data_IF_042108762639
#
_entry.id   IF_042108762639
#
_cell.length_a   1.000
_cell.length_b   1.000
_cell.length_c   1.000
_cell.angle_alpha   90.00
_cell.angle_beta   90.00
_cell.angle_gamma   90.00
#
_symmetry.space_group_name_H-M   'P 1'
#
loop_
_entity.id
_entity.type
_entity.pdbx_description
1 polymer ?
#
# COMPACT_ATOMS: atom_id res chain seq x y z
N UNK A 1 36.35 13.84 8.21
CA UNK A 1 36.59 12.95 8.23
C UNK A 1 35.00 11.98 9.26
N UNK A 2 34.82 10.35 8.86
CA UNK A 2 33.88 10.50 9.16
C UNK A 2 33.74 9.48 10.63
N UNK A 3 33.09 10.52 11.40
CA UNK A 3 33.34 9.54 13.14
C UNK A 3 33.08 7.70 13.45
N UNK A 4 33.80 7.03 13.35
CA UNK A 4 33.51 5.51 13.74
C UNK A 4 33.29 5.82 14.83
N UNK A 5 32.49 5.07 15.92
CA UNK A 5 32.85 4.90 17.12
C UNK A 5 32.44 3.30 17.31
N UNK A 6 32.76 2.77 18.64
CA UNK A 6 32.50 1.26 18.20
C UNK A 6 30.70 1.21 18.64
N UNK A 7 30.16 0.81 17.66
CA UNK A 7 28.35 0.83 17.82
C UNK A 7 28.18 -0.55 17.89
N UNK A 8 27.26 -0.78 18.98
CA UNK A 8 26.62 -2.67 19.21
C UNK A 8 26.31 -3.06 17.76
N UNK A 9 26.32 -3.70 17.58
CA UNK A 9 25.69 -4.88 16.48
C UNK A 9 24.65 -4.41 16.20
N UNK A 10 23.32 -4.87 17.36
CA UNK A 10 22.29 -4.42 17.03
C UNK A 10 21.79 -3.16 16.51
N UNK A 11 22.79 -2.09 16.87
CA UNK A 11 22.60 -0.42 17.01
C UNK A 11 22.97 -0.18 15.61
N UNK A 12 23.47 -0.67 14.47
CA UNK A 12 24.39 -0.56 13.26
C UNK A 12 22.95 0.04 12.73
N UNK A 13 23.39 1.04 11.56
CA UNK A 13 22.01 1.22 10.27
C UNK A 13 22.84 1.31 9.18
N UNK A 14 22.38 0.01 8.26
CA UNK A 14 23.22 -0.09 6.94
C UNK A 14 23.06 1.20 5.98
N UNK A 15 24.65 1.72 5.52
CA UNK A 15 24.63 2.25 4.30
C UNK A 15 25.28 2.12 3.02
N UNK A 16 25.08 0.68 3.12
CA UNK A 16 25.14 -0.36 1.96
C UNK A 16 23.81 -0.95 1.41
N UNK A 17 23.03 -0.56 1.35
CA UNK A 17 21.61 -1.73 0.97
C UNK A 17 21.74 -2.49 -0.34
N UNK A 18 22.69 -1.84 -1.21
CA UNK A 18 22.76 -2.40 -2.60
C UNK A 18 23.93 -3.53 -2.90
N UNK A 19 23.60 -4.70 -3.68
CA UNK A 19 24.33 -5.86 -3.73
C UNK A 19 26.02 -5.60 -4.13
N UNK A 20 26.94 -6.04 -3.23
CA UNK A 20 28.14 -6.23 -3.43
C UNK A 20 29.01 -4.97 -2.51
N UNK A 21 28.57 -4.44 -1.61
CA UNK A 21 29.08 -4.23 -0.36
C UNK A 21 30.91 -3.94 -0.34
N UNK A 22 31.41 -2.99 -0.90
CA UNK A 22 32.98 -3.07 -0.26
C UNK A 22 33.68 -2.09 0.72
N UNK A 23 34.62 -2.09 0.83
CA UNK A 23 34.93 -0.88 1.91
C UNK A 23 35.39 0.20 0.98
N UNK A 24 36.01 -0.09 -0.06
CA UNK A 24 36.39 1.24 -1.39
C UNK A 24 34.93 1.71 -0.95
N UNK A 25 33.81 0.95 -1.60
CA UNK A 25 32.71 1.76 -2.15
C UNK A 25 32.33 2.91 -0.30
N UNK A 26 32.01 2.27 0.33
CA UNK A 26 31.29 2.01 2.19
C UNK A 26 32.50 3.21 2.19
N UNK A 27 33.63 3.62 1.90
CA UNK A 27 34.68 4.89 1.98
C UNK A 27 34.10 5.93 1.41
N UNK A 28 34.21 5.38 -0.39
CA UNK A 28 33.69 6.75 -0.85
C UNK A 28 32.22 7.00 -0.48
N UNK A 29 31.08 6.32 0.52
CA UNK A 29 30.03 7.29 0.72
C UNK A 29 30.05 7.86 2.27
N UNK A 30 31.22 7.63 2.73
CA UNK A 30 31.61 8.89 3.78
C UNK A 30 31.09 7.83 4.72
N UNK A 31 31.19 6.32 4.86
CA UNK A 31 30.71 5.32 6.13
C UNK A 31 31.60 4.31 6.41
N UNK A 32 31.35 3.93 7.49
CA UNK A 32 32.12 3.20 8.47
C UNK A 32 32.02 1.79 7.95
N UNK A 33 33.32 1.21 8.19
CA UNK A 33 33.30 -0.03 7.72
C UNK A 33 33.89 -1.05 8.51
N UNK A 34 33.20 -1.95 9.01
CA UNK A 34 33.51 -3.53 9.97
C UNK A 34 33.10 -4.43 9.53
N UNK A 35 33.58 -5.46 9.01
CA UNK A 35 33.25 -6.78 8.25
C UNK A 35 33.18 -7.65 9.14
N UNK A 36 32.22 -8.33 9.49
CA UNK A 36 32.06 -9.37 10.56
C UNK A 36 31.54 -10.86 9.85
N UNK A 37 32.22 -12.27 10.43
CA UNK A 37 31.33 -13.19 9.74
C UNK A 37 29.41 -13.88 10.23
N UNK A 38 29.21 -12.67 11.09
CA UNK A 38 27.60 -12.73 11.50
C UNK A 38 27.26 -11.79 10.71
N UNK A 39 26.23 -13.86 10.17
CA UNK A 39 25.25 -12.90 8.75
C UNK A 39 24.22 -12.52 8.61
N UNK A 40 23.90 -11.28 7.98
CA UNK A 40 23.03 -10.41 7.84
C UNK A 40 23.67 -8.89 8.65
N UNK A 41 24.84 -9.10 9.42
CA UNK A 41 24.86 -7.64 10.14
C UNK A 41 25.77 -6.69 9.07
N UNK A 42 25.74 -5.35 9.15
CA UNK A 42 25.82 -4.47 7.82
C UNK A 42 27.05 -4.74 8.23
N UNK A 43 28.29 -4.54 7.16
CA UNK A 43 29.47 -4.22 7.18
C UNK A 43 29.59 -3.29 6.91
N UNK A 44 29.34 -2.51 6.59
CA UNK A 44 28.94 -0.97 5.81
C UNK A 44 28.24 -0.15 6.74
N UNK A 45 28.08 0.74 7.92
CA UNK A 45 27.21 1.73 8.53
C UNK A 45 27.34 2.93 8.65
N UNK A 46 26.71 3.80 8.78
CA UNK A 46 26.05 5.01 9.24
C UNK A 46 27.22 5.62 10.28
N UNK A 47 28.14 6.80 10.37
CA UNK A 47 28.57 7.21 10.90
C UNK A 47 27.81 8.65 11.94
N UNK A 48 28.41 8.63 13.04
CA UNK A 48 27.33 9.74 13.71
C UNK A 48 27.53 11.06 13.39
N UNK A 49 28.06 11.56 12.71
CA UNK A 49 28.42 12.91 11.99
C UNK A 49 27.32 12.78 10.47
N UNK A 50 27.29 12.13 10.16
CA UNK A 50 25.86 12.11 8.77
C UNK A 50 24.58 12.66 9.53
N UNK A 51 23.50 13.62 8.61
CA UNK A 51 22.27 14.24 8.63
C UNK A 51 22.18 15.43 8.79
N UNK A 52 21.10 16.05 9.77
CA UNK A 52 20.99 17.76 9.77
C UNK A 52 20.79 18.19 11.20
N UNK A 53 20.50 19.40 10.51
CA UNK A 53 20.64 20.71 12.09
C UNK A 53 19.48 21.58 12.30
N UNK A 54 19.11 21.73 13.36
CA UNK A 54 18.13 22.95 13.28
C UNK A 54 16.88 22.77 12.94
N UNK A 55 15.61 23.08 13.51
CA UNK A 55 13.96 23.24 13.41
C UNK A 55 13.74 23.57 11.61
N UNK A 56 14.51 24.38 11.09
CA UNK A 56 14.62 24.60 9.51
C UNK A 56 16.26 23.44 9.58
N UNK A 57 15.96 22.33 9.06
CA UNK A 57 16.94 21.38 9.11
C UNK A 57 17.92 21.94 7.65
N UNK A 58 19.11 22.22 8.07
CA UNK A 58 19.69 22.01 7.43
C UNK A 58 21.21 20.68 7.05
N UNK A 59 21.28 20.36 6.19
CA UNK A 59 22.25 19.29 5.51
C UNK A 59 23.62 19.35 6.74
N UNK A 60 24.23 18.44 6.78
CA UNK A 60 25.46 18.23 7.26
C UNK A 60 26.26 18.47 6.14
N UNK A 61 27.55 18.44 5.86
CA UNK A 61 28.40 18.41 5.00
C UNK A 61 29.11 16.61 4.55
N UNK A 62 28.56 16.12 4.18
CA UNK A 62 28.64 14.67 4.01
C UNK A 62 28.56 14.51 2.09
N UNK A 63 29.22 13.43 1.79
CA UNK A 63 29.22 12.97 0.09
C UNK A 63 27.74 12.47 0.19
N UNK A 64 26.82 12.37 -1.26
CA UNK A 64 25.90 11.89 -1.40
C UNK A 64 25.55 10.23 -1.79
N UNK A 65 24.71 10.09 -1.48
CA UNK A 65 24.47 8.18 -1.58
C UNK A 65 24.27 7.74 -2.67
N UNK A 66 23.20 8.84 -3.63
CA UNK A 66 21.92 8.72 -4.14
C UNK A 66 21.79 9.52 -5.35
N UNK A 67 22.63 11.06 -5.47
CA UNK A 67 22.27 12.12 -6.21
C UNK A 67 21.48 12.84 -5.01
N UNK A 68 21.35 14.17 -5.54
CA UNK A 68 19.67 15.39 -5.90
C UNK A 68 19.06 15.24 -3.83
N UNK A 69 20.44 15.36 -3.07
CA UNK A 69 20.25 15.26 -1.58
C UNK A 69 19.85 16.76 -1.44
N UNK A 70 18.93 17.11 -0.67
CA UNK A 70 17.53 18.90 -0.51
C UNK A 70 18.39 19.00 1.05
N UNK A 71 19.19 19.95 0.84
CA UNK A 71 19.85 20.94 1.82
C UNK A 71 19.03 21.52 2.99
N UNK A 72 17.86 22.37 2.85
CA UNK A 72 16.91 22.57 3.40
C UNK A 72 15.59 21.74 3.60
N UNK A 73 14.89 21.24 4.99
CA UNK A 73 14.09 20.47 4.99
C UNK A 73 13.44 21.40 6.24
N UNK A 74 11.88 20.95 6.17
CA UNK A 74 11.51 21.89 7.77
C UNK A 74 10.88 20.24 8.13
N UNK A 75 11.12 20.48 9.53
CA UNK A 75 10.09 19.61 10.29
C UNK A 75 9.05 20.18 11.12
N UNK A 76 8.07 19.47 10.52
CA UNK A 76 6.69 20.24 12.11
C UNK A 76 6.45 18.98 12.73
N UNK A 77 5.75 18.94 13.75
CA UNK A 77 5.26 18.54 14.36
C UNK A 77 4.15 18.92 15.46
N UNK A 78 2.80 17.92 15.17
CA UNK A 78 1.61 18.15 15.77
C UNK A 78 1.10 17.42 17.07
N UNK A 79 0.21 17.50 17.96
CA UNK A 79 -0.33 16.97 18.27
C UNK A 79 -1.76 17.03 18.41
N UNK A 80 -2.15 15.98 17.74
CA UNK A 80 -3.98 16.43 16.99
C UNK A 80 -4.77 15.92 17.95
N UNK A 81 -4.54 14.59 18.87
CA UNK A 81 -4.88 14.49 20.12
C UNK A 81 -4.34 13.95 21.07
N UNK A 82 -5.01 13.92 22.33
CA UNK A 82 -4.04 13.41 23.64
C UNK A 82 -3.30 12.45 22.99
N UNK A 83 -3.86 11.00 22.22
CA UNK A 83 -3.29 9.92 21.71
C UNK A 83 -2.68 9.88 20.32
N UNK A 84 -2.73 10.72 19.79
CA UNK A 84 -1.66 10.83 18.42
C UNK A 84 -1.02 11.97 18.18
N UNK A 85 0.37 11.73 17.94
CA UNK A 85 0.95 12.82 17.92
C UNK A 85 1.49 12.19 16.34
N UNK A 86 1.90 13.44 15.40
CA UNK A 86 2.04 13.62 13.86
C UNK A 86 3.09 14.28 13.84
N UNK A 87 4.11 13.76 12.84
CA UNK A 87 5.47 14.86 12.29
C UNK A 87 5.63 14.36 11.40
N UNK A 88 6.23 15.55 10.60
CA UNK A 88 6.08 15.74 8.43
C UNK A 88 7.48 16.42 8.62
N UNK A 89 8.02 16.00 7.62
CA UNK A 89 9.55 16.31 6.98
C UNK A 89 9.33 16.39 5.91
N UNK A 90 9.64 17.50 5.65
CA UNK A 90 9.21 17.86 3.38
C UNK A 90 10.51 19.14 3.11
N UNK A 91 10.49 19.16 2.01
CA UNK A 91 10.99 20.35 1.60
C UNK A 91 10.70 21.57 1.79
N UNK A 92 11.85 22.60 2.34
CA UNK A 92 11.42 24.02 2.75
C UNK A 92 11.24 24.84 1.16
N UNK A 93 11.95 24.96 0.02
CA UNK A 93 11.64 25.57 -1.03
C UNK A 93 10.72 24.90 -2.19
N UNK A 94 10.45 23.54 -2.00
CA UNK A 94 9.69 23.26 -3.09
C UNK A 94 8.44 21.97 -2.21
N UNK A 95 7.44 22.32 -2.89
CA UNK A 95 6.03 21.49 -2.23
C UNK A 95 6.83 19.58 -3.39
N UNK A 96 6.73 18.72 -2.69
CA UNK A 96 7.11 17.41 -3.38
C UNK A 96 5.39 16.54 -3.26
N UNK A 97 5.53 15.51 -3.56
CA UNK A 97 4.41 14.85 -3.69
C UNK A 97 3.89 14.46 -2.24
N UNK A 98 2.97 14.68 -1.93
CA UNK A 98 1.98 14.24 -0.55
C UNK A 98 0.88 13.16 -1.24
N UNK A 99 0.58 12.38 -0.37
CA UNK A 99 -0.39 11.48 -0.79
C UNK A 99 -1.88 12.08 -0.42
N UNK A 100 -3.13 11.95 -1.83
CA UNK A 100 -3.94 12.61 -1.43
C UNK A 100 -4.96 11.94 -0.85
N UNK A 101 -5.17 11.41 0.46
CA UNK A 101 -6.18 10.45 1.32
C UNK A 101 -7.36 10.93 1.61
N UNK A 102 -8.50 10.28 0.76
CA UNK A 102 -9.78 11.33 1.60
C UNK A 102 -10.41 11.11 2.44
N UNK A 103 -9.68 10.30 3.19
CA UNK A 103 -10.37 9.98 5.26
C UNK A 103 -9.96 11.17 5.55
N UNK A 104 -8.16 11.47 5.46
CA UNK A 104 -7.09 12.36 6.29
C UNK A 104 -7.04 13.81 6.23
N UNK A 105 -8.66 13.68 6.63
CA UNK A 105 -8.76 15.64 7.23
C UNK A 105 -7.45 16.38 7.95
N UNK A 106 -7.34 17.45 7.68
CA UNK A 106 -6.55 18.38 8.36
C UNK A 106 -7.74 18.38 9.80
N UNK A 107 -7.68 18.02 10.76
CA UNK A 107 -7.75 18.31 12.12
C UNK A 107 -7.36 19.43 12.80
N UNK A 108 -8.26 20.23 13.29
CA UNK A 108 -7.59 21.41 13.90
C UNK A 108 -7.01 20.96 15.61
N UNK A 109 -5.80 21.60 15.86
CA UNK A 109 -5.02 21.00 17.02
C UNK A 109 -5.76 21.47 18.42
N UNK A 110 -5.99 21.06 18.91
CA UNK A 110 -6.80 21.08 20.71
C UNK A 110 -6.57 19.96 21.53
N UNK A 111 -4.90 19.77 21.59
CA UNK A 111 -4.58 19.08 22.64
C UNK A 111 -4.94 19.97 24.11
N UNK A 112 -4.90 18.93 24.64
CA UNK A 112 -5.05 18.82 26.05
C UNK A 112 -3.29 18.93 27.03
N UNK A 113 -2.22 18.54 26.13
CA UNK A 113 -1.22 18.90 26.74
C UNK A 113 -0.11 19.17 26.09
N UNK A 114 0.89 19.91 26.78
CA UNK A 114 2.29 20.35 26.14
C UNK A 114 2.62 19.09 25.10
N UNK A 115 2.67 19.32 23.75
CA UNK A 115 3.93 18.47 22.91
C UNK A 115 5.41 18.35 23.56
N UNK A 116 5.86 18.45 23.94
CA UNK A 116 6.89 18.61 24.86
C UNK A 116 7.46 17.81 26.04
N UNK A 117 6.18 17.27 26.15
CA UNK A 117 5.73 16.19 27.21
C UNK A 117 5.90 15.13 26.70
N UNK A 118 5.93 14.32 25.07
CA UNK A 118 5.86 13.85 24.04
C UNK A 118 6.76 13.49 23.49
N UNK A 119 7.64 14.91 22.99
CA UNK A 119 8.53 14.95 21.82
C UNK A 119 9.58 15.27 22.78
N UNK A 120 10.75 14.98 22.55
CA UNK A 120 12.56 15.19 22.58
C UNK A 120 13.41 15.36 21.47
N UNK A 121 13.64 16.79 20.95
CA UNK A 121 14.86 17.01 20.12
C UNK A 121 15.86 17.15 20.31
N UNK A 122 16.49 16.19 19.45
CA UNK A 122 18.40 16.40 19.47
C UNK A 122 18.79 17.36 18.52
N UNK A 123 18.82 18.53 18.36
CA UNK A 123 19.91 19.22 17.48
C UNK A 123 20.94 19.09 16.58
N UNK A 124 22.03 18.21 17.32
CA UNK A 124 23.26 17.64 16.46
C UNK A 124 23.92 16.75 16.91
N UNK A 125 23.66 15.59 15.92
CA UNK A 125 22.92 15.52 15.00
C UNK A 125 21.51 16.04 15.02
N UNK A 126 20.80 16.23 14.16
CA UNK A 126 19.11 15.86 14.43
C UNK A 126 19.22 14.72 14.33
N UNK A 127 17.66 14.38 15.60
CA UNK A 127 17.70 13.13 15.53
C UNK A 127 16.14 13.76 16.64
N UNK A 128 15.31 12.67 16.90
CA UNK A 128 14.01 13.23 18.04
C UNK A 128 14.02 11.72 18.77
N UNK A 129 12.99 11.80 19.68
CA UNK A 129 12.77 11.04 20.73
C UNK A 129 11.43 11.27 20.99
N UNK A 130 10.48 10.28 21.04
CA UNK A 130 8.96 10.22 21.37
C UNK A 130 8.52 9.19 22.13
N UNK A 131 8.39 9.43 23.64
CA UNK A 131 8.55 8.96 24.80
C UNK A 131 6.41 9.21 25.13
N UNK A 132 6.25 8.29 25.81
CA UNK A 132 5.28 8.01 26.72
C UNK A 132 4.47 8.55 28.01
N UNK A 133 6.24 8.02 28.86
CA UNK A 133 6.05 8.87 29.83
C UNK A 133 7.66 9.22 29.67
N UNK A 134 8.14 9.48 30.78
CA UNK A 134 10.08 10.29 31.24
C UNK A 134 10.72 9.10 30.84
N UNK A 135 10.54 7.99 31.52
CA UNK A 135 11.17 6.60 31.32
C UNK A 135 10.74 5.51 30.29
N UNK A 136 10.32 5.79 29.74
CA UNK A 136 9.67 4.81 28.20
C UNK A 136 9.74 5.52 26.73
N UNK A 137 10.76 5.64 26.04
CA UNK A 137 10.69 6.08 24.34
C UNK A 137 10.07 5.12 23.52
N UNK A 138 8.93 5.59 22.84
CA UNK A 138 8.31 4.70 22.35
C UNK A 138 8.76 4.62 20.46
N UNK A 139 9.53 5.60 20.35
CA UNK A 139 10.63 5.59 18.89
C UNK A 139 11.93 6.87 18.94
N UNK A 140 12.54 6.38 18.97
CA UNK A 140 13.94 6.94 19.07
C UNK A 140 14.61 7.17 17.58
N UNK A 141 14.65 7.90 17.08
CA UNK A 141 15.45 8.46 15.83
C UNK A 141 17.14 8.29 16.03
N UNK A 142 17.54 8.64 17.08
CA UNK A 142 18.75 9.42 17.23
C UNK A 142 19.75 8.12 17.25
N UNK A 143 19.67 6.95 16.55
CA UNK A 143 20.90 6.06 16.76
C UNK A 143 20.97 5.99 15.19
N UNK A 144 20.59 6.85 14.36
CA UNK A 144 20.99 7.08 12.51
C UNK A 144 20.32 8.61 12.06
N UNK A 145 21.07 8.35 11.05
CA UNK A 145 21.47 9.62 10.77
C UNK A 145 19.63 9.70 9.57
N UNK A 146 19.00 10.72 9.71
CA UNK A 146 18.19 11.49 8.72
C UNK A 146 18.78 11.40 7.03
N UNK A 147 18.35 10.50 5.87
CA UNK A 147 18.80 11.29 4.83
C UNK A 147 17.84 11.59 4.41
N UNK A 148 17.50 12.37 3.24
CA UNK A 148 16.72 12.53 2.69
C UNK A 148 17.22 13.40 1.15
N UNK A 149 17.09 12.83 -0.42
CA UNK A 149 16.97 13.14 -1.69
C UNK A 149 16.02 12.63 -2.25
N UNK A 150 16.08 13.55 -3.45
CA UNK A 150 14.60 13.71 -4.22
C UNK A 150 14.25 11.78 -4.67
N UNK A 151 14.88 11.00 -4.74
CA UNK A 151 15.03 9.83 -4.82
C UNK A 151 15.14 8.84 -3.60
N UNK A 152 15.51 8.90 -2.58
CA UNK A 152 15.89 8.39 -1.40
C UNK A 152 15.62 9.17 -0.28
N UNK A 153 14.46 8.50 0.31
CA UNK A 153 14.32 9.01 1.75
C UNK A 153 14.86 7.95 2.71
N UNK A 154 15.53 8.00 4.22
CA UNK A 154 15.88 7.25 4.90
C UNK A 154 15.30 7.68 6.10
N UNK A 155 14.88 7.15 6.67
CA UNK A 155 14.46 7.37 8.59
C UNK A 155 14.67 5.75 9.04
N UNK A 156 15.18 5.71 10.37
CA UNK A 156 15.80 4.86 11.44
C UNK A 156 15.00 5.43 12.81
N UNK A 157 14.23 4.42 13.89
CA UNK A 157 13.93 4.32 14.77
C UNK A 157 14.28 3.31 15.97
N UNK A 158 14.85 3.16 17.10
CA UNK A 158 14.18 2.14 17.65
C UNK A 158 13.09 1.96 18.29
N UNK A 159 12.87 0.88 18.61
CA UNK A 159 11.57 0.34 19.04
C UNK A 159 11.74 0.18 20.78
N UNK A 160 10.95 0.08 21.55
CA UNK A 160 11.34 -0.17 22.87
C UNK A 160 10.84 -1.83 23.33
N UNK A 161 10.68 -2.32 22.44
CA UNK A 161 10.38 -4.40 22.27
C UNK A 161 10.59 -4.42 20.96
N UNK A 162 10.52 -5.83 21.00
CA UNK A 162 10.63 -6.90 20.12
C UNK A 162 9.22 -7.41 19.89
N UNK A 163 8.22 -6.87 20.07
CA UNK A 163 6.90 -7.37 19.85
C UNK A 163 6.27 -6.34 18.52
N UNK A 164 6.75 -6.64 17.44
CA UNK A 164 6.55 -5.94 16.71
C UNK A 164 5.53 -6.71 15.24
N UNK A 165 4.17 -6.28 14.95
CA UNK A 165 2.81 -6.90 14.46
C UNK A 165 2.43 -5.77 13.16
N UNK A 166 1.82 -6.29 12.12
CA UNK A 166 1.22 -5.21 11.00
C UNK A 166 2.37 -5.62 9.80
N UNK A 167 2.43 -3.95 9.00
CA UNK A 167 2.90 -3.92 7.60
C UNK A 167 2.47 -5.07 6.85
N UNK A 168 2.83 -4.85 5.49
CA UNK A 168 1.80 -5.74 4.34
C UNK A 168 1.97 -5.05 3.07
N UNK A 169 1.57 -5.65 1.95
CA UNK A 169 0.71 -6.80 1.96
C UNK A 169 1.84 -8.16 1.61
N UNK A 170 2.17 -9.04 3.00
CA UNK A 170 3.17 -10.41 2.82
C UNK A 170 2.93 -11.16 3.29
N UNK A 171 3.41 -12.34 3.37
CA UNK A 171 3.33 -14.05 3.96
C UNK A 171 3.80 -13.94 4.53
N UNK A 172 4.25 -13.09 5.86
CA UNK A 172 5.24 -13.41 7.22
C UNK A 172 5.33 -14.61 8.38
N UNK A 173 4.50 -15.76 7.88
CA UNK A 173 4.19 -16.82 8.34
C UNK A 173 4.09 -17.11 9.82
N UNK A 174 4.29 -16.05 10.49
CA UNK A 174 4.10 -15.61 11.92
C UNK A 174 3.17 -14.25 12.13
N UNK A 175 2.60 -14.05 13.43
CA UNK A 175 1.78 -12.91 13.12
C UNK A 175 2.87 -11.87 14.03
N UNK A 176 3.59 -12.30 15.05
CA UNK A 176 4.60 -11.62 15.25
C UNK A 176 5.83 -11.73 14.79
N UNK A 177 6.36 -10.06 14.70
CA UNK A 177 7.71 -10.57 13.86
C UNK A 177 8.15 -10.77 14.19
N UNK A 178 9.69 -11.79 13.36
CA UNK A 178 10.83 -11.82 14.13
C UNK A 178 11.94 -10.86 14.20
N UNK A 179 13.21 -10.74 14.57
CA UNK A 179 13.65 -9.69 14.92
C UNK A 179 15.31 -9.89 15.10
N UNK A 180 15.53 -10.10 13.71
CA UNK A 180 17.14 -10.79 13.09
C UNK A 180 17.35 -9.98 11.89
N UNK A 181 17.13 -8.86 11.11
CA UNK A 181 17.53 -8.49 9.81
C UNK A 181 17.25 -9.14 8.73
N UNK A 182 16.50 -8.50 7.89
CA UNK A 182 15.33 -8.47 6.60
C UNK A 182 15.03 -7.33 6.25
N UNK A 183 14.51 -7.17 5.02
CA UNK A 183 13.57 -6.03 4.30
C UNK A 183 12.85 -6.36 4.10
N UNK A 184 11.28 -5.40 4.12
CA UNK A 184 10.20 -5.80 3.48
C UNK A 184 9.58 -4.70 2.54
N UNK A 185 9.66 -4.99 1.64
CA UNK A 185 9.44 -4.28 0.12
C UNK A 185 8.25 -3.84 0.06
N UNK A 186 7.43 -2.90 0.13
CA UNK A 186 5.92 -2.56 0.12
C UNK A 186 5.83 -1.62 -1.14
N UNK A 187 5.65 -2.64 -2.25
CA UNK A 187 5.01 -2.13 -3.21
C UNK A 187 4.22 -3.02 -3.78
N UNK A 188 2.85 -2.36 -4.58
CA UNK A 188 1.64 -3.18 -4.71
C UNK A 188 1.90 -3.63 -6.24
N UNK A 189 1.68 -5.16 -6.13
CA UNK A 189 2.03 -6.21 -7.23
C UNK A 189 1.47 -7.59 -7.02
N UNK A 190 1.23 -7.58 -8.24
CA UNK A 190 0.86 -8.86 -8.75
C UNK A 190 1.60 -10.08 -8.71
N UNK A 191 1.89 -10.76 -7.63
CA UNK A 191 2.74 -12.17 -7.51
C UNK A 191 2.22 -12.95 -6.40
N UNK A 192 2.40 -14.45 -6.84
CA UNK A 192 1.61 -15.64 -5.70
C UNK A 192 2.42 -15.33 -4.08
N UNK A 193 1.70 -15.59 -3.25
CA UNK A 193 2.12 -15.37 -1.96
C UNK A 193 3.18 -16.23 -1.33
N UNK A 194 4.60 -16.47 -1.94
CA UNK A 194 6.08 -16.97 -1.98
C UNK A 194 6.69 -16.48 -1.21
N UNK A 195 6.68 -15.96 -0.18
CA UNK A 195 8.23 -15.33 0.93
C UNK A 195 8.29 -15.99 1.78
N UNK A 196 9.09 -16.25 2.74
CA UNK A 196 9.77 -16.20 3.87
C UNK A 196 10.63 -15.26 3.70
N UNK A 197 10.98 -13.90 5.00
CA UNK A 197 11.87 -14.78 5.78
C UNK A 197 12.64 -13.47 7.43
N UNK A 198 13.11 -13.86 8.01
CA UNK A 198 13.98 -12.72 9.52
C UNK A 198 13.89 -11.19 9.31
N UNK A 199 12.50 -10.54 9.48
CA UNK A 199 12.58 -9.01 10.68
C UNK A 199 12.60 -7.93 10.12
N UNK A 200 12.46 -7.02 10.67
CA UNK A 200 12.73 -5.62 10.49
C UNK A 200 14.26 -5.57 11.52
N UNK A 201 14.86 -4.52 12.14
CA UNK A 201 15.33 -3.55 12.70
C UNK A 201 14.56 -2.14 11.57
N UNK A 202 13.67 -1.62 12.35
CA UNK A 202 12.73 -0.53 11.05
C UNK A 202 13.64 0.35 11.05
N UNK A 203 14.14 0.69 9.71
CA UNK A 203 14.66 1.20 8.69
C UNK A 203 13.60 1.75 7.65
N UNK A 204 12.72 2.40 7.57
CA UNK A 204 11.82 2.79 6.24
C UNK A 204 12.84 3.85 5.19
N UNK A 205 13.00 3.04 4.14
CA UNK A 205 13.35 3.82 2.76
C UNK A 205 12.40 4.10 1.99
N UNK A 206 12.26 4.78 1.39
CA UNK A 206 11.25 5.18 0.36
C UNK A 206 12.05 6.02 -1.02
N UNK A 207 11.27 5.71 -2.16
CA UNK A 207 11.88 6.48 -3.59
C UNK A 207 11.30 7.68 -3.68
N UNK A 208 10.78 8.10 -2.92
CA UNK A 208 10.04 9.18 -3.43
C UNK A 208 9.26 10.33 -1.71
N UNK A 209 8.28 11.12 -2.70
CA UNK A 209 7.53 11.82 -1.69
C UNK A 209 8.19 12.83 -0.75
N UNK A 210 7.04 12.22 0.39
CA UNK A 210 7.78 12.95 1.96
C UNK A 210 7.61 12.13 3.28
N UNK A 211 8.19 12.79 4.11
CA UNK A 211 8.15 11.47 5.58
C UNK A 211 7.21 12.66 5.91
N UNK A 212 5.76 11.92 6.01
CA UNK A 212 4.53 12.02 7.19
C UNK A 212 4.40 10.89 8.17
N UNK A 213 4.57 10.94 8.97
CA UNK A 213 4.44 9.88 10.33
C UNK A 213 3.17 10.13 10.95
N UNK A 214 2.42 9.22 12.05
CA UNK A 214 1.62 9.22 13.01
C UNK A 214 2.23 8.25 14.04
N UNK A 215 1.78 8.89 15.50
CA UNK A 215 2.46 7.63 16.25
C UNK A 215 1.15 8.03 17.47
N UNK A 216 0.89 6.65 17.06
CA UNK A 216 -0.51 6.46 18.71
C UNK A 216 -0.21 6.00 19.55
N UNK A 217 -1.04 6.38 20.67
CA UNK A 217 -0.36 5.93 22.21
C UNK A 217 -1.72 5.26 22.49
N UNK A 218 -1.85 4.05 22.99
CA UNK A 218 -2.75 3.55 23.63
C UNK A 218 -2.22 2.70 24.90
N UNK A 219 -3.00 2.08 26.08
CA UNK A 219 -3.32 1.46 27.04
C UNK A 219 -3.38 0.06 26.64
N UNK A 220 -3.50 -0.86 25.41
CA UNK A 220 -3.79 -1.85 25.08
C UNK A 220 -3.72 -1.75 23.71
N UNK A 221 -3.06 -2.86 23.02
CA UNK A 221 -3.03 -2.60 21.66
C UNK A 221 -4.40 -2.54 20.91
N UNK A 222 -5.14 -2.73 21.40
CA UNK A 222 -6.75 -2.63 20.66
C UNK A 222 -7.12 -1.04 20.28
N UNK A 223 -6.88 -0.23 21.45
CA UNK A 223 -7.17 1.37 21.58
C UNK A 223 -6.01 1.84 20.13
N UNK A 224 -4.67 1.01 19.98
CA UNK A 224 -3.93 1.56 19.28
C UNK A 224 -4.47 1.31 17.86
N UNK A 225 -4.94 0.21 17.23
CA UNK A 225 -5.90 -0.02 16.65
C UNK A 225 -6.93 0.63 16.11
N UNK A 226 -7.58 1.05 17.40
CA UNK A 226 -8.85 1.88 17.32
C UNK A 226 -8.40 3.50 16.77
N UNK A 227 -7.25 3.83 17.63
CA UNK A 227 -6.59 5.09 17.04
C UNK A 227 -6.56 5.55 15.59
N UNK A 228 -5.62 4.17 15.17
CA UNK A 228 -5.20 4.21 13.33
C UNK A 228 -6.28 4.14 12.64
N UNK A 229 -7.23 3.59 13.28
CA UNK A 229 -8.62 3.27 12.24
C UNK A 229 -9.87 4.85 12.21
N UNK A 230 -9.36 5.85 13.37
CA UNK A 230 -9.82 6.65 13.33
C UNK A 230 -9.10 7.86 12.56
N UNK A 231 -7.63 7.78 12.43
CA UNK A 231 -7.36 8.71 11.62
C UNK A 231 -7.74 8.29 9.95
N UNK A 232 -7.42 6.99 9.71
CA UNK A 232 -7.34 6.30 8.10
C UNK A 232 -8.46 6.18 7.60
N UNK A 233 -9.61 6.23 8.86
CA UNK A 233 -11.13 5.72 7.82
C UNK A 233 -11.56 4.39 8.97
N UNK A 234 -12.76 4.01 9.57
CA UNK A 234 -12.73 3.25 10.15
C UNK A 234 -13.32 2.02 8.29
N UNK A 235 -13.37 0.14 8.84
CA UNK A 235 -13.95 -0.16 8.06
C UNK A 235 -15.40 0.17 7.98
N UNK A 236 -15.93 -0.17 6.76
CA UNK A 236 -17.60 -0.13 6.56
C UNK A 236 -18.35 -1.45 6.97
N UNK A 237 -19.38 -0.82 7.36
CA UNK A 237 -20.37 -1.88 8.10
C UNK A 237 -20.39 -2.95 6.51
N UNK A 238 -20.03 -4.29 6.74
CA UNK A 238 -20.41 -5.65 5.49
C UNK A 238 -21.77 -6.15 5.71
N UNK A 239 -22.53 -5.60 4.80
CA UNK A 239 -24.30 -6.11 4.59
C UNK A 239 -24.22 -7.92 4.84
N UNK A 240 -25.26 -8.27 6.16
CA UNK A 240 -25.04 -9.09 6.56
C UNK A 240 -24.85 -10.20 5.96
N UNK A 241 -25.55 -10.83 4.47
CA UNK A 241 -25.14 -11.69 4.00
C UNK A 241 -24.17 -11.71 3.09
N UNK A 242 -22.80 -10.73 3.29
CA UNK A 242 -21.59 -11.10 2.85
C UNK A 242 -20.37 -11.79 3.92
N UNK A 243 -21.14 -12.10 5.28
CA UNK A 243 -20.78 -12.82 6.02
C UNK A 243 -20.92 -14.64 6.18
N UNK A 244 -21.64 -15.07 4.78
CA UNK A 244 -22.24 -16.12 4.55
C UNK A 244 -21.04 -16.73 3.63
N UNK A 245 -21.50 -18.09 3.35
CA UNK A 245 -20.17 -19.08 2.65
C UNK A 245 -20.59 -18.43 0.89
N UNK A 246 -19.08 -18.15 0.64
CA UNK A 246 -18.66 -17.89 -0.63
C UNK A 246 -18.30 -18.83 -1.67
N UNK A 247 -19.03 -19.33 -2.95
CA UNK A 247 -18.72 -20.48 -3.60
C UNK A 247 -18.16 -19.37 -4.77
N UNK A 248 -16.79 -20.07 -4.74
CA UNK A 248 -16.15 -19.49 -6.33
C UNK A 248 -15.01 -20.48 -7.42
N UNK A 249 -14.70 -20.40 -8.28
CA UNK A 249 -14.11 -21.00 -9.02
C UNK A 249 -13.68 -20.23 -10.12
N UNK A 250 -12.21 -19.67 -10.44
CA UNK A 250 -11.76 -19.58 -11.86
C UNK A 250 -12.24 -20.36 -12.79
N UNK A 251 -12.84 -20.31 -13.91
CA UNK A 251 -13.26 -21.12 -15.29
C UNK A 251 -14.07 -22.19 -14.92
N UNK A 252 -15.20 -21.83 -14.75
CA UNK A 252 -16.18 -23.52 -14.85
C UNK A 252 -16.53 -23.36 -16.18
N UNK A 253 -16.21 -22.35 -17.21
CA UNK A 253 -16.26 -22.69 -18.66
C UNK A 253 -18.05 -22.67 -19.13
N UNK A 254 -18.64 -22.98 -18.49
CA UNK A 254 -20.08 -22.74 -18.73
C UNK A 254 -21.00 -22.36 -18.10
N UNK A 255 -22.37 -22.14 -18.31
CA UNK A 255 -23.15 -21.92 -17.26
C UNK A 255 -24.16 -23.11 -16.54
N UNK A 256 -24.04 -23.83 -17.80
CA UNK A 256 -24.86 -25.65 -17.20
C UNK A 256 -23.97 -26.05 -15.77
N UNK A 257 -22.61 -25.93 -15.77
CA UNK A 257 -21.78 -26.36 -14.70
C UNK A 257 -21.75 -25.36 -13.51
N UNK A 258 -21.79 -24.11 -13.95
CA UNK A 258 -22.64 -23.61 -12.67
C UNK A 258 -23.70 -23.58 -11.99
N UNK A 259 -24.69 -24.00 -12.75
CA UNK A 259 -26.52 -24.41 -12.02
C UNK A 259 -26.20 -25.33 -11.41
N UNK A 260 -25.36 -26.60 -12.19
CA UNK A 260 -24.93 -28.16 -11.80
C UNK A 260 -24.04 -28.28 -10.83
N UNK A 261 -23.29 -26.59 -10.09
CA UNK A 261 -22.15 -26.85 -8.99
C UNK A 261 -23.24 -26.21 -8.08
N UNK A 262 -24.02 -25.07 -8.05
CA UNK A 262 -24.71 -24.65 -7.06
C UNK A 262 -25.70 -25.77 -6.72
N UNK A 263 -27.07 -26.67 -7.73
CA UNK A 263 -27.70 -27.28 -7.32
C UNK A 263 -27.01 -28.39 -6.13
N UNK A 264 -25.69 -29.12 -6.79
CA UNK A 264 -24.95 -29.89 -5.99
C UNK A 264 -24.95 -29.52 -4.40
N UNK A 265 -24.82 -28.47 -4.29
CA UNK A 265 -23.98 -27.54 -3.00
C UNK A 265 -25.15 -27.59 -2.08
N UNK A 266 -26.59 -27.04 -3.09
CA UNK A 266 -27.77 -26.71 -2.49
C UNK A 266 -28.53 -28.20 -1.58
N UNK A 267 -27.96 -29.02 -2.28
CA UNK A 267 -29.04 -30.78 -2.28
C UNK A 267 -28.07 -31.32 -1.00
N UNK A 268 -26.78 -31.02 -1.27
CA UNK A 268 -26.34 -31.60 0.30
C UNK A 268 -26.64 -30.78 1.65
N UNK A 269 -27.54 -29.77 1.83
CA UNK A 269 -27.37 -28.65 2.42
C UNK A 269 -26.87 -27.86 3.38
N UNK A 270 -25.66 -28.17 2.72
CA UNK A 270 -24.67 -26.77 2.91
C UNK A 270 -25.38 -25.59 3.89
N UNK A 271 -25.02 -24.93 4.60
CA UNK A 271 -25.17 -23.87 5.57
C UNK A 271 -24.98 -22.96 4.51
N UNK A 272 -26.47 -22.38 4.23
CA UNK A 272 -26.34 -21.37 3.16
C UNK A 272 -25.57 -21.07 2.27
N UNK A 273 -25.12 -21.40 1.15
CA UNK A 273 -24.20 -20.56 -0.08
C UNK A 273 -24.92 -19.36 -0.43
N UNK A 274 -24.75 -18.22 0.42
CA UNK A 274 -25.45 -17.21 -0.02
C UNK A 274 -25.26 -16.89 -1.10
N UNK A 275 -23.71 -16.41 -1.27
CA UNK A 275 -23.01 -15.86 -2.63
C UNK A 275 -22.80 -16.83 -3.63
N UNK A 276 -22.87 -17.10 -4.91
CA UNK A 276 -22.23 -17.36 -5.96
C UNK A 276 -21.14 -16.41 -6.95
N UNK A 277 -20.11 -16.26 -6.64
CA UNK A 277 -19.35 -15.91 -8.05
C UNK A 277 -19.45 -16.00 -9.07
N UNK A 278 -19.14 -15.48 -10.33
CA UNK A 278 -18.55 -15.85 -11.19
C UNK A 278 -17.55 -15.02 -11.97
N UNK A 279 -16.42 -15.85 -12.60
CA UNK A 279 -15.06 -15.53 -12.52
C UNK A 279 -14.67 -15.22 -14.14
N UNK A 280 -13.58 -14.46 -15.03
CA UNK A 280 -13.56 -14.17 -16.10
C UNK A 280 -14.19 -15.02 -17.59
N UNK A 281 -14.37 -16.32 -17.28
CA UNK A 281 -15.31 -17.41 -17.89
C UNK A 281 -16.65 -16.46 -18.46
N UNK A 282 -17.35 -15.99 -17.40
CA UNK A 282 -18.42 -15.21 -17.88
C UNK A 282 -18.43 -14.67 -19.63
N UNK A 283 -17.73 -13.44 -19.13
CA UNK A 283 -17.28 -12.47 -20.06
C UNK A 283 -17.17 -13.33 -22.07
N UNK A 284 -17.66 -11.86 -22.90
CA UNK A 284 -17.57 -11.90 -23.67
C UNK A 284 -15.40 -11.34 -24.34
N UNK A 285 -14.90 -12.61 -24.63
CA UNK A 285 -13.78 -13.05 -24.79
C UNK A 285 -12.61 -11.77 -23.60
N UNK A 286 -13.47 -11.97 -22.10
CA UNK A 286 -12.86 -11.21 -21.04
C UNK A 286 -12.88 -9.90 -21.29
N UNK A 287 -14.05 -9.60 -21.69
CA UNK A 287 -13.97 -7.84 -22.03
C UNK A 287 -15.26 -7.45 -20.67
N UNK A 288 -14.54 -6.74 -19.72
CA UNK A 288 -15.49 -5.96 -19.04
C UNK A 288 -17.04 -5.82 -19.43
N UNK A 289 -18.02 -5.62 -18.49
CA UNK A 289 -19.42 -5.03 -19.13
C UNK A 289 -20.27 -5.69 -19.79
N UNK A 290 -19.84 -6.85 -20.46
CA UNK A 290 -20.20 -7.87 -21.15
C UNK A 290 -20.95 -9.09 -20.77
N UNK A 291 -21.14 -10.14 -21.70
CA UNK A 291 -20.94 -11.56 -21.48
C UNK A 291 -21.33 -12.32 -22.56
N UNK A 292 -21.04 -13.75 -22.33
CA UNK A 292 -20.76 -14.70 -23.47
C UNK A 292 -21.81 -15.15 -23.92
N UNK A 293 -23.18 -14.77 -24.98
CA UNK A 293 -24.03 -14.82 -25.76
C UNK A 293 -24.55 -16.62 -25.79
N UNK A 294 -23.03 -17.09 -26.24
CA UNK A 294 -23.14 -18.90 -26.30
C UNK A 294 -22.95 -19.62 -25.22
N UNK A 295 -22.14 -19.44 -24.23
CA UNK A 295 -22.11 -19.93 -23.32
C UNK A 295 -22.71 -19.88 -22.10
N UNK A 296 -23.20 -18.04 -21.60
CA UNK A 296 -23.82 -17.94 -20.59
C UNK A 296 -25.12 -17.11 -21.26
N UNK A 297 -25.66 -17.67 -22.16
CA UNK A 297 -27.29 -17.33 -22.74
C UNK A 297 -27.96 -16.82 -21.86
N UNK A 298 -28.21 -17.67 -20.34
CA UNK A 298 -29.42 -17.61 -19.47
C UNK A 298 -28.83 -16.60 -18.45
N UNK A 299 -27.87 -15.68 -18.40
CA UNK A 299 -27.59 -15.28 -17.56
C UNK A 299 -28.32 -14.70 -16.68
N UNK A 300 -29.06 -13.69 -16.86
CA UNK A 300 -29.78 -12.85 -16.34
C UNK A 300 -31.09 -13.41 -15.64
N UNK A 301 -31.23 -14.54 -16.03
CA UNK A 301 -32.31 -15.44 -15.77
C UNK A 301 -31.69 -16.39 -14.39
N UNK A 302 -30.39 -16.74 -14.74
CA UNK A 302 -29.68 -17.19 -13.56
C UNK A 302 -29.44 -16.22 -12.13
N UNK A 303 -28.98 -15.02 -12.47
CA UNK A 303 -29.21 -13.98 -11.94
C UNK A 303 -30.50 -14.42 -10.58
N UNK A 304 -31.91 -13.91 -11.54
CA UNK A 304 -32.71 -13.69 -11.01
C UNK A 304 -33.64 -15.18 -10.71
N UNK A 305 -32.62 -16.19 -10.80
CA UNK A 305 -33.09 -17.64 -9.81
C UNK A 305 -32.35 -17.77 -8.51
N UNK A 306 -31.10 -17.01 -8.82
CA UNK A 306 -30.17 -16.96 -7.55
C UNK A 306 -31.05 -16.21 -6.69
N UNK A 307 -31.46 -14.83 -6.89
CA UNK A 307 -32.78 -14.07 -5.67
C UNK A 307 -33.66 -14.64 -5.55
N UNK A 308 -34.48 -15.31 -6.01
CA UNK A 308 -35.80 -16.39 -5.89
C UNK A 308 -35.29 -17.48 -4.71
N UNK A 309 -34.28 -17.84 -4.72
CA UNK A 309 -34.07 -18.93 -3.32
C UNK A 309 -33.22 -17.86 -2.56
N UNK A 310 -32.76 -16.87 -2.60
CA UNK A 310 -32.23 -15.62 -1.34
C UNK A 310 -31.10 -15.33 -1.81
N UNK A 311 -30.34 -16.23 -2.51
CA UNK A 311 -29.24 -16.10 -2.99
C UNK A 311 -28.62 -14.56 -4.12
N UNK A 312 -27.08 -14.64 -3.79
CA UNK A 312 -26.45 -12.87 -3.82
C UNK A 312 -25.92 -13.94 -5.35
N UNK A 313 -25.57 -12.75 -6.13
CA UNK A 313 -24.72 -13.43 -7.54
C UNK A 313 -23.28 -11.65 -7.32
N UNK A 314 -22.24 -12.50 -7.24
CA UNK A 314 -21.34 -11.32 -7.40
C UNK A 314 -20.25 -11.98 -9.03
N UNK A 315 -20.50 -10.88 -9.31
CA UNK A 315 -19.32 -10.89 -10.81
C UNK A 315 -17.97 -10.37 -10.69
N UNK A 316 -16.83 -10.74 -11.04
CA UNK A 316 -15.52 -10.11 -11.32
C UNK A 316 -15.70 -9.17 -12.61
N UNK A 317 -15.14 -7.86 -11.89
CA UNK A 317 -14.53 -7.04 -12.99
C UNK A 317 -13.05 -6.83 -12.83
N UNK A 318 -12.29 -6.59 -14.11
CA UNK A 318 -10.54 -5.91 -14.18
C UNK A 318 -10.80 -4.76 -14.08
N UNK A 319 -10.28 -3.80 -14.34
CA UNK A 319 -9.73 -2.82 -14.50
C UNK A 319 -9.00 -2.39 -16.08
N UNK A 320 -8.73 -3.53 -16.69
CA UNK A 320 -7.90 -3.34 -17.80
C UNK A 320 -8.80 -3.15 -18.90
N UNK A 321 -9.74 -2.11 -19.53
CA UNK A 321 -10.48 -2.23 -20.79
C UNK A 321 -9.84 -2.47 -21.53
N UNK A 322 -10.38 -4.01 -22.81
CA UNK A 322 -9.80 -3.92 -24.03
C UNK A 322 -9.99 -3.10 -25.14
N UNK A 323 -9.08 -2.44 -25.77
CA UNK A 323 -9.07 -1.88 -27.14
C UNK A 323 -9.43 -2.73 -28.51
N UNK A 324 -9.70 -3.71 -28.13
CA UNK A 324 -10.39 -4.98 -29.81
C UNK A 324 -11.96 -4.88 -29.48
N UNK A 325 -12.43 -5.20 -30.97
CA UNK A 325 -14.12 -5.24 -31.08
C UNK A 325 -14.82 -6.37 -30.41
N UNK A 326 -15.77 -6.01 -30.37
CA UNK A 326 -16.68 -7.39 -30.12
C UNK A 326 -16.70 -8.05 -31.01
N UNK A 327 -17.41 -9.74 -30.48
CA UNK A 327 -17.72 -10.55 -31.32
C UNK A 327 -18.50 -9.81 -32.87
N UNK A 328 -18.40 -10.38 -33.83
CA UNK A 328 -18.76 -9.90 -34.79
C UNK A 328 -17.87 -8.49 -35.83
N UNK A 329 -17.50 -7.84 -35.59
CA UNK A 329 -16.62 -6.67 -35.55
C UNK A 329 -17.61 -5.08 -35.18
N UNK A 330 -18.42 -5.76 -34.19
CA UNK A 330 -19.37 -4.90 -33.12
C UNK A 330 -18.52 -3.29 -32.49
N UNK A 331 -18.90 -2.54 -32.30
CA UNK A 331 -18.19 -1.54 -31.87
C UNK A 331 -18.08 -1.86 -29.86
N UNK A 332 -16.56 -1.73 -29.21
CA UNK A 332 -16.71 -2.14 -27.92
C UNK A 332 -17.27 -0.93 -27.09
N UNK A 333 -18.66 -0.22 -26.98
CA UNK A 333 -19.08 0.78 -26.29
C UNK A 333 -18.53 1.42 -25.14
N UNK A 334 -18.20 0.65 -23.96
CA UNK A 334 -17.69 0.54 -23.10
C UNK A 334 -16.16 1.76 -23.21
N UNK A 335 -15.67 1.12 -23.96
CA UNK A 335 -14.16 2.12 -24.59
C UNK A 335 -14.31 2.93 -25.27
N UNK A 336 -15.18 3.52 -26.24
CA UNK A 336 -15.83 4.21 -26.96
C UNK A 336 -16.43 5.49 -26.22
N UNK A 337 -16.91 5.35 -25.11
CA UNK A 337 -17.14 6.27 -24.43
C UNK A 337 -16.45 6.46 -23.35
N UNK A 338 -15.49 5.85 -22.99
CA UNK A 338 -14.36 5.91 -21.78
C UNK A 338 -13.39 6.69 -22.68
N UNK A 339 -13.08 6.80 -24.40
CA UNK A 339 -12.46 7.70 -24.96
C UNK A 339 -13.42 9.10 -24.97
N UNK A 340 -14.77 8.91 -25.27
CA UNK A 340 -15.30 10.56 -25.39
C UNK A 340 -14.90 11.13 -23.81
N UNK A 341 -14.91 10.25 -22.60
CA UNK A 341 -14.90 11.25 -21.57
C UNK A 341 -12.99 11.50 -21.26
N UNK A 342 -11.97 10.51 -21.87
CA UNK A 342 -11.01 10.89 -21.40
C UNK A 342 -10.42 10.15 -20.12
N UNK A 343 -10.69 9.21 -20.19
CA UNK A 343 -10.93 8.87 -18.73
C UNK A 343 -9.77 7.50 -18.70
N UNK A 344 -8.47 7.75 -19.17
CA UNK A 344 -7.32 6.92 -19.45
C UNK A 344 -6.33 7.57 -19.14
N UNK A 345 -5.50 6.66 -18.07
CA UNK A 345 -4.11 7.23 -17.70
C UNK A 345 -3.14 7.21 -18.60
N UNK A 346 -2.38 8.31 -18.83
CA UNK A 346 -1.79 8.73 -19.96
C UNK A 346 -0.14 8.60 -20.02
N UNK A 347 0.23 8.59 -20.50
CA UNK A 347 1.84 8.62 -21.40
C UNK A 347 2.57 9.94 -20.80
N UNK A 348 3.67 10.04 -20.51
CA UNK A 348 4.77 11.37 -20.20
C UNK A 348 4.27 13.04 -20.96
N UNK A 349 3.53 12.59 -22.38
CA UNK A 349 2.72 13.58 -23.42
C UNK A 349 1.49 13.97 -22.64
N UNK A 350 0.80 13.50 -21.62
CA UNK A 350 -0.40 14.15 -21.33
C UNK A 350 -1.49 13.92 -22.19
N UNK A 351 -1.44 12.84 -22.94
CA UNK A 351 -2.86 12.65 -24.29
C UNK A 351 -2.40 11.51 -25.04
N UNK A 352 -1.30 10.61 -25.10
CA UNK A 352 -1.67 9.23 -25.37
C UNK A 352 -1.56 8.07 -24.50
N UNK A 353 -3.12 7.14 -24.58
CA UNK A 353 -3.17 6.36 -23.24
C UNK A 353 -2.29 5.08 -23.16
N UNK A 354 -1.64 5.12 -22.20
CA UNK A 354 -0.33 4.52 -21.25
C UNK A 354 -0.89 3.14 -22.00
N UNK A 355 0.04 1.80 -22.81
CA UNK A 355 -0.51 0.72 -23.15
C UNK A 355 -1.27 0.85 -24.15
N UNK A 356 -1.02 1.12 -25.30
CA UNK A 356 -2.42 1.66 -26.29
C UNK A 356 -2.15 -0.18 -27.21
N UNK A 357 -1.65 -1.16 -26.84
CA UNK A 357 -1.77 -1.81 -27.59
C UNK A 357 -3.52 -2.64 -27.59
N UNK A 358 -3.29 -3.70 -26.40
CA UNK A 358 -4.97 -4.46 -26.71
C UNK A 358 -5.32 -3.60 -25.04
N UNK A 359 -4.87 -3.22 -23.88
CA UNK A 359 -5.74 -2.60 -22.97
C UNK A 359 -5.28 -1.62 -22.24
N UNK A 360 -6.50 -0.63 -22.61
CA UNK A 360 -6.40 1.11 -21.68
C UNK A 360 -6.73 0.73 -20.41
N UNK A 361 -5.83 1.63 -19.41
CA UNK A 361 -6.10 1.92 -18.00
C UNK A 361 -7.16 3.08 -17.28
N UNK A 362 -8.10 2.71 -16.97
CA UNK A 362 -8.40 4.06 -16.34
C UNK A 362 -8.11 4.78 -14.99
N UNK A 363 -8.20 5.91 -15.16
CA UNK A 363 -7.80 6.88 -14.31
C UNK A 363 -8.46 7.36 -13.05
N UNK A 364 -8.68 6.07 -12.28
CA UNK A 364 -9.71 6.33 -11.39
C UNK A 364 -9.65 7.27 -10.03
N UNK A 365 -8.32 8.20 -10.44
CA UNK A 365 -8.34 9.97 -9.45
C UNK A 365 -8.94 10.69 -10.42
N UNK A 366 -9.29 10.62 -11.60
CA UNK A 366 -10.26 11.57 -12.30
C UNK A 366 -11.49 11.30 -12.08
N UNK A 367 -12.40 12.43 -11.54
CA UNK A 367 -13.99 12.13 -11.48
C UNK A 367 -14.71 11.58 -12.08
N UNK A 368 -14.13 12.02 -14.15
CA UNK A 368 -14.93 11.65 -15.15
C UNK A 368 -14.44 10.33 -15.01
N UNK A 369 -13.44 9.34 -14.79
CA UNK A 369 -13.56 8.47 -14.69
C UNK A 369 -14.78 7.48 -13.44
N UNK A 370 -15.06 8.25 -12.60
CA UNK A 370 -15.83 7.71 -11.91
C UNK A 370 -17.56 7.89 -12.27
N UNK A 371 -17.75 9.03 -12.79
CA UNK A 371 -18.87 9.12 -13.64
C UNK A 371 -18.66 8.35 -14.59
N UNK A 372 -17.92 7.65 -15.42
CA UNK A 372 -17.82 7.08 -16.55
C UNK A 372 -18.44 5.46 -15.51
N UNK A 373 -17.31 4.59 -15.10
CA UNK A 373 -17.31 3.62 -14.09
C UNK A 373 -18.76 3.10 -13.53
N UNK A 374 -19.44 4.64 -13.07
CA UNK A 374 -20.94 4.09 -12.30
C UNK A 374 -21.71 4.29 -13.26
N UNK A 375 -21.65 5.09 -15.07
CA UNK A 375 -22.81 4.54 -16.07
C UNK A 375 -22.43 3.60 -16.54
N UNK A 376 -21.40 2.92 -17.10
CA UNK A 376 -21.02 1.58 -17.32
C UNK A 376 -21.70 0.32 -16.08
N UNK A 377 -21.45 0.43 -14.62
CA UNK A 377 -21.85 -0.14 -13.79
C UNK A 377 -23.74 -0.23 -13.86
N UNK A 378 -24.00 1.06 -14.27
CA UNK A 378 -26.06 1.32 -13.83
C UNK A 378 -26.13 0.61 -14.93
N UNK A 379 -25.11 0.21 -16.57
CA UNK A 379 -25.77 -0.23 -18.17
C UNK A 379 -26.03 -1.68 -17.57
N UNK A 380 -24.48 -2.43 -17.45
CA UNK A 380 -24.31 -3.75 -17.53
C UNK A 380 -25.25 -3.85 -15.96
N UNK A 381 -25.63 -3.54 -15.04
CA UNK A 381 -27.12 -4.09 -13.80
C UNK A 381 -28.39 -4.31 -14.70
N UNK A 382 -28.60 -3.38 -15.23
CA UNK A 382 -29.75 -3.55 -16.18
C UNK A 382 -30.07 -5.09 -16.74
N UNK A 383 -28.71 -5.74 -17.61
CA UNK A 383 -28.57 -6.20 -18.27
C UNK A 383 -28.76 -7.83 -17.43
N UNK A 384 -27.48 -7.97 -16.32
CA UNK A 384 -27.19 -8.93 -15.18
C UNK A 384 -27.75 -8.39 -13.68
N UNK A 385 -29.16 -8.30 -12.76
CA UNK A 385 -29.03 -8.17 -11.87
C UNK A 385 -28.56 -8.75 -11.11
N UNK A 386 -27.08 -8.21 -10.26
CA UNK A 386 -25.66 -8.96 -9.94
C UNK A 386 -25.72 -7.90 -7.89
N UNK A 387 -25.41 -8.27 -7.15
CA UNK A 387 -25.70 -7.93 -5.92
C UNK A 387 -23.93 -6.84 -5.39
N UNK A 388 -23.27 -7.19 -6.18
CA UNK A 388 -21.90 -6.89 -5.65
C UNK A 388 -21.02 -6.95 -6.89
N UNK A 389 -19.78 -6.68 -6.38
CA UNK A 389 -18.87 -6.47 -7.46
C UNK A 389 -17.50 -7.98 -6.92
N UNK A 390 -16.26 -7.80 -7.61
CA UNK A 390 -15.13 -8.41 -7.22
C UNK A 390 -14.03 -7.91 -8.24
N UNK A 391 -13.37 -6.61 -7.65
CA UNK A 391 -12.95 -5.92 -8.34
C UNK A 391 -10.85 -6.67 -8.45
N UNK A 392 -10.73 -7.07 -9.33
CA UNK A 392 -9.46 -7.76 -9.60
C UNK A 392 -8.45 -7.08 -10.73
N UNK A 393 -7.32 -7.34 -10.60
CA UNK A 393 -6.71 -7.37 -12.12
C UNK A 393 -5.88 -8.61 -12.57
N UNK A 394 -6.83 -9.45 -13.18
CA UNK A 394 -5.95 -10.75 -14.06
C UNK A 394 -4.78 -10.48 -14.96
N UNK A 395 -4.05 -10.71 -14.67
CA UNK A 395 -2.52 -10.64 -15.78
C UNK A 395 -2.52 -12.28 -16.54
N UNK A 396 -2.60 -12.10 -17.84
CA UNK A 396 -3.33 -13.67 -18.24
C UNK A 396 -1.71 -14.06 -18.81
N UNK A 397 -0.61 -15.13 -17.36
CA UNK A 397 0.36 -15.56 -17.84
C UNK A 397 0.36 -16.93 -18.83
N UNK A 398 0.63 -16.52 -19.71
CA UNK A 398 1.11 -17.52 -21.31
C UNK A 398 2.13 -17.79 -21.11
#
# INVERSE_FOLDING_TARGET
VPQCPSIPLAERVDCFPDAGASKLKCEQRGCCWSPLDERNVPWCFFPTNHGYMNAQLKRLASPSLFGADIEQLTFHAEMQTNSRLRFKIFDSERQRFEVPHDHIRTVGSNPSSPIANSLKITQKPFGFKVRRNENKNVFDTTMAPLVFADQYLQLSARLPSHNIYGLGEHVHKRYRHDTNWRNWPIFTRDAQPNGLQPAPAVTYRTVGGIFDFYIFFGDTPEQVVQEYLELVGRPVIPPYWSLGFQLSRWNYGTLSEVKKVVERNRAVGLPYQDIQYTDIDYMEHMKDFTYDRNRFKELPQFAEYLHEKGQRYILILDPAIATSRREGDAPYESYDRGTEKNVWVTESDGKTPVWPGETVFPDYTSPNCTDWWVDEYQRFYREIKHDALWIVSFKNTK
#
